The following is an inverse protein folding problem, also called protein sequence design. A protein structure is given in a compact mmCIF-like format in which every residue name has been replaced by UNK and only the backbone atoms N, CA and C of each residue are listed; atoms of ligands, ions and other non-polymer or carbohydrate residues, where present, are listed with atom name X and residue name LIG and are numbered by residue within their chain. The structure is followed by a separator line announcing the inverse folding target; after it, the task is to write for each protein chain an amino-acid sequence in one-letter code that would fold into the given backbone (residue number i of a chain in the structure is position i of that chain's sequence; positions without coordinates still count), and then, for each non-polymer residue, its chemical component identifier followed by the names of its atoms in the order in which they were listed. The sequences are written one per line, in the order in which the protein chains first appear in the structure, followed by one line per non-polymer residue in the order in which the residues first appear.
data_IF_236003329416
#
_entry.id   IF_236003329416
#
_cell.length_a   1.000
_cell.length_b   1.000
_cell.length_c   1.000
_cell.angle_alpha   90.00
_cell.angle_beta   90.00
_cell.angle_gamma   90.00
#
_symmetry.space_group_name_H-M   'P 1'
#
loop_
_entity.id
_entity.type
_entity.pdbx_description
1 polymer ?
#
# COMPACT_ATOMS: atom_id res chain seq x y z
N UNK A 1 3.83 -18.61 27.37
CA UNK A 1 4.03 -17.47 28.07
C UNK A 1 4.37 -16.80 26.60
N UNK A 2 3.74 -16.81 25.67
CA UNK A 2 4.42 -15.67 23.91
C UNK A 2 4.31 -14.21 24.03
N UNK A 3 5.75 -13.89 24.11
CA UNK A 3 5.74 -12.33 23.55
C UNK A 3 4.87 -11.46 23.74
N UNK A 4 4.25 -10.68 24.79
CA UNK A 4 4.24 -9.17 24.42
C UNK A 4 5.26 -8.23 23.71
N UNK A 5 5.34 -8.05 22.90
CA UNK A 5 6.46 -6.71 22.36
C UNK A 5 5.16 -6.03 21.47
N UNK A 6 4.67 -4.79 21.93
CA UNK A 6 5.45 -3.52 21.32
C UNK A 6 4.16 -2.26 20.86
N UNK A 7 3.27 -1.92 21.05
CA UNK A 7 2.20 -0.91 20.08
C UNK A 7 3.67 -0.03 20.08
N UNK A 8 3.58 -0.01 18.51
CA UNK A 8 3.93 1.52 18.04
C UNK A 8 2.83 1.63 16.79
N UNK A 9 2.62 3.22 16.66
CA UNK A 9 1.63 3.27 15.56
C UNK A 9 2.94 3.63 14.86
N UNK A 10 3.38 2.44 13.72
CA UNK A 10 3.82 2.68 12.56
C UNK A 10 3.08 2.79 11.29
N UNK A 11 3.59 3.75 11.23
CA UNK A 11 2.75 4.20 9.70
C UNK A 11 4.00 2.85 8.96
N UNK A 12 2.66 2.28 8.87
CA UNK A 12 3.56 1.25 7.40
C UNK A 12 3.54 1.63 6.15
N UNK A 13 5.07 1.88 6.15
CA UNK A 13 5.77 2.29 4.40
C UNK A 13 5.70 1.00 4.13
N UNK A 14 4.83 1.03 2.76
CA UNK A 14 4.92 0.18 2.31
C UNK A 14 6.40 -0.08 1.16
N UNK A 15 6.94 -0.35 2.24
CA UNK A 15 8.55 -0.58 1.30
C UNK A 15 8.34 -1.54 0.31
N UNK A 16 7.44 -1.21 -0.96
CA UNK A 16 8.16 -2.34 -2.14
C UNK A 16 9.55 -1.76 -3.28
N UNK A 17 10.11 -3.07 -2.13
CA UNK A 17 11.27 -2.77 -3.63
C UNK A 17 12.52 -1.92 -3.84
N UNK A 18 13.25 -0.83 -3.20
CA UNK A 18 14.36 -0.78 -3.56
C UNK A 18 15.34 -1.80 -3.85
N UNK A 19 15.44 -1.66 -5.38
CA UNK A 19 16.29 -2.79 -5.98
C UNK A 19 17.61 -2.39 -5.70
N UNK A 20 18.32 -3.09 -4.98
CA UNK A 20 20.00 -3.35 -4.74
C UNK A 20 19.98 -4.56 -3.91
N UNK A 21 20.06 -5.88 -4.45
CA UNK A 21 20.54 -6.91 -3.91
C UNK A 21 21.45 -7.44 -4.82
N UNK A 22 22.72 -7.61 -5.16
CA UNK A 22 23.70 -7.64 -6.15
C UNK A 22 23.94 -9.02 -6.11
N UNK A 23 23.55 -9.90 -6.88
CA UNK A 23 23.53 -11.65 -7.41
C UNK A 23 24.64 -12.95 -6.56
N UNK A 24 24.14 -13.45 -5.59
CA UNK A 24 24.79 -14.33 -5.53
C UNK A 24 23.77 -16.07 -5.84
N UNK A 25 24.05 -16.44 -6.96
CA UNK A 25 23.15 -17.57 -7.40
C UNK A 25 23.46 -18.91 -6.33
N UNK A 26 22.16 -19.16 -5.60
CA UNK A 26 22.17 -20.95 -5.38
C UNK A 26 20.55 -21.38 -6.00
N UNK A 27 20.76 -22.26 -7.08
CA UNK A 27 19.73 -23.49 -7.34
C UNK A 27 18.20 -23.34 -6.98
N UNK A 28 17.79 -23.24 -8.71
CA UNK A 28 16.97 -24.00 -9.11
C UNK A 28 15.83 -23.79 -8.83
N UNK A 29 15.21 -22.76 -8.45
CA UNK A 29 13.42 -22.55 -8.52
C UNK A 29 13.03 -21.62 -9.97
N UNK A 30 12.49 -21.63 -10.99
CA UNK A 30 11.94 -20.73 -12.24
C UNK A 30 11.68 -19.76 -11.34
N UNK A 31 11.66 -18.22 -11.22
CA UNK A 31 10.88 -17.71 -10.96
C UNK A 31 10.46 -17.17 -12.71
N UNK A 32 9.00 -17.65 -12.63
CA UNK A 32 8.23 -16.92 -13.94
C UNK A 32 8.25 -15.06 -13.26
N UNK A 33 9.32 -14.73 -13.81
CA UNK A 33 9.29 -13.15 -13.70
C UNK A 33 8.23 -12.46 -14.38
N UNK A 34 6.85 -12.47 -14.15
CA UNK A 34 5.54 -11.63 -14.75
C UNK A 34 6.67 -10.25 -14.77
N UNK A 35 6.59 -9.54 -16.54
CA UNK A 35 7.23 -8.20 -16.27
C UNK A 35 6.56 -7.11 -15.67
N UNK A 36 7.49 -7.05 -14.39
CA UNK A 36 6.98 -5.91 -13.43
C UNK A 36 7.04 -4.60 -13.80
N UNK A 37 6.21 -4.31 -15.52
CA UNK A 37 6.26 -3.00 -15.68
C UNK A 37 6.13 -2.22 -14.41
N UNK A 38 7.51 -1.45 -13.72
CA UNK A 38 7.15 -0.52 -13.07
C UNK A 38 6.35 1.22 -13.25
N UNK A 39 5.37 1.28 -12.84
CA UNK A 39 5.22 2.48 -13.81
C UNK A 39 5.99 3.64 -13.61
N UNK A 40 5.87 4.66 -14.38
CA UNK A 40 7.19 5.67 -14.57
C UNK A 40 6.09 6.42 -13.36
N UNK A 41 6.74 7.31 -12.57
CA UNK A 41 6.14 8.20 -11.64
C UNK A 41 6.22 9.28 -12.70
N UNK A 42 4.66 9.81 -11.66
CA UNK A 42 4.16 11.73 -12.34
C UNK A 42 5.14 12.55 -12.00
N UNK A 43 5.31 13.39 -12.67
CA UNK A 43 5.79 14.37 -12.95
C UNK A 43 5.10 15.43 -11.53
N UNK A 44 5.42 15.63 -10.14
CA UNK A 44 5.17 16.34 -9.02
C UNK A 44 4.34 17.53 -9.16
N UNK A 45 5.05 18.15 -10.55
CA UNK A 45 3.94 19.39 -10.74
C UNK A 45 2.51 18.70 -11.67
N UNK A 46 2.28 17.72 -11.92
CA UNK A 46 1.06 17.65 -12.66
C UNK A 46 0.31 16.79 -11.83
N UNK A 47 0.60 16.61 -10.14
CA UNK A 47 -0.15 16.18 -9.29
C UNK A 47 -1.30 17.32 -9.09
N UNK A 48 -2.29 17.28 -9.11
CA UNK A 48 -3.64 18.26 -8.73
C UNK A 48 -4.05 17.70 -7.77
N UNK A 49 -4.89 18.73 -6.63
CA UNK A 49 -5.43 18.51 -5.47
C UNK A 49 -6.23 17.43 -5.32
N UNK A 50 -7.07 16.63 -6.81
CA UNK A 50 -7.89 15.94 -6.87
C UNK A 50 -7.10 14.67 -6.48
N UNK A 51 -6.06 14.53 -7.22
CA UNK A 51 -5.27 13.18 -7.27
C UNK A 51 -4.84 13.16 -5.63
N UNK A 52 -4.78 14.23 -4.82
CA UNK A 52 -4.33 13.84 -3.47
C UNK A 52 -5.65 13.61 -2.85
N UNK A 53 -6.60 14.28 -3.07
CA UNK A 53 -7.96 13.71 -2.47
C UNK A 53 -8.34 12.43 -2.52
N UNK A 54 -8.38 11.66 -3.85
CA UNK A 54 -8.39 10.24 -4.14
C UNK A 54 -7.31 9.54 -3.49
N UNK A 55 -6.09 10.50 -3.36
CA UNK A 55 -5.27 9.40 -2.83
C UNK A 55 -5.69 9.10 -0.90
N UNK A 56 -5.42 10.32 -0.65
CA UNK A 56 -6.01 10.43 0.80
C UNK A 56 -7.01 9.16 1.09
N UNK A 57 -8.19 9.55 0.05
CA UNK A 57 -9.26 8.47 0.72
C UNK A 57 -9.28 6.85 0.51
N UNK A 58 -8.33 6.46 -0.44
CA UNK A 58 -7.78 5.34 -0.78
C UNK A 58 -6.60 4.65 0.45
N UNK A 59 -6.08 5.66 0.59
CA UNK A 59 -5.00 5.27 1.94
C UNK A 59 -5.61 4.99 3.28
N UNK A 60 -7.03 5.98 3.78
CA UNK A 60 -8.09 5.79 5.09
C UNK A 60 -8.57 4.36 4.68
N UNK A 61 -9.16 4.39 3.73
CA UNK A 61 -9.36 2.63 3.13
C UNK A 61 -8.75 1.38 3.74
N UNK A 62 -7.42 2.05 2.97
CA UNK A 62 -6.41 0.86 2.97
C UNK A 62 -6.38 0.63 4.12
N UNK A 63 -6.26 1.40 5.01
CA UNK A 63 -5.44 1.18 6.43
C UNK A 63 -6.61 0.32 7.27
N UNK A 64 -7.99 0.50 7.04
CA UNK A 64 -9.22 -0.33 7.45
C UNK A 64 -9.21 -1.71 7.00
N UNK A 65 -9.07 -1.91 5.48
CA UNK A 65 -8.92 -3.39 5.40
C UNK A 65 -7.21 -3.88 5.73
N UNK A 66 -6.22 -3.20 6.14
CA UNK A 66 -5.19 -3.66 6.53
C UNK A 66 -5.54 -4.47 8.04
N UNK A 67 -6.17 -3.17 9.04
CA UNK A 67 -6.89 -3.83 10.42
C UNK A 67 -7.71 -4.57 10.23
N UNK A 68 -8.82 -4.70 9.28
CA UNK A 68 -9.01 -6.15 9.60
C UNK A 68 -8.90 -7.36 9.11
N UNK A 69 -7.95 -7.38 7.79
CA UNK A 69 -7.12 -8.49 7.88
C UNK A 69 -6.23 -8.99 8.82
N UNK A 70 -5.86 -8.43 9.36
CA UNK A 70 -4.61 -8.49 10.48
C UNK A 70 -5.37 -9.33 11.32
N UNK A 71 -6.67 -8.82 11.67
CA UNK A 71 -7.57 -9.92 12.65
C UNK A 71 -8.19 -11.07 12.11
N UNK A 72 -7.75 -11.51 10.72
CA UNK A 72 -8.13 -12.38 9.78
C UNK A 72 -6.77 -13.12 10.34
N UNK A 73 -5.53 -12.92 10.32
CA UNK A 73 -4.71 -13.63 9.98
C UNK A 73 -3.82 -13.98 11.45
N UNK A 74 -4.71 -13.62 12.51
CA UNK A 74 -4.48 -13.84 13.91
C UNK A 74 -5.56 -15.00 14.31
N UNK A 75 -6.54 -15.04 13.87
CA UNK A 75 -7.19 -16.19 13.74
C UNK A 75 -7.24 -17.54 12.63
N UNK A 76 -5.79 -17.13 11.90
CA UNK A 76 -5.60 -18.51 10.69
C UNK A 76 -4.70 -19.62 11.30
N UNK A 77 -5.00 -20.95 11.02
CA UNK A 77 -4.82 -22.13 11.39
C UNK A 77 -3.56 -22.76 10.70
N UNK A 78 -3.41 -22.10 9.33
CA UNK A 78 -2.64 -23.06 7.97
C UNK A 78 -2.16 -21.81 7.93
N UNK A 79 -1.18 -22.36 6.58
CA UNK A 79 -0.37 -21.35 5.78
C UNK A 79 -1.45 -21.08 4.55
N UNK A 80 -2.50 -22.03 4.18
CA UNK A 80 -3.44 -21.76 3.00
C UNK A 80 -4.52 -20.93 3.35
N UNK A 81 -4.90 -20.66 4.65
CA UNK A 81 -5.87 -19.69 5.37
C UNK A 81 -4.91 -18.56 5.22
N UNK A 82 -3.39 -18.32 5.33
CA UNK A 82 -2.57 -17.22 5.21
C UNK A 82 -3.05 -16.34 3.47
N UNK A 83 -2.83 -17.20 2.85
CA UNK A 83 -2.40 -17.12 1.35
C UNK A 83 -3.99 -16.40 1.02
N UNK A 84 -5.60 -17.82 1.23
CA UNK A 84 -6.42 -16.80 1.08
C UNK A 84 -6.61 -15.70 1.56
N UNK A 85 -6.14 -15.25 2.86
CA UNK A 85 -6.76 -14.33 3.50
C UNK A 85 -6.05 -12.83 2.56
N UNK A 86 -4.27 -13.42 2.29
CA UNK A 86 -3.47 -12.15 1.33
C UNK A 86 -4.34 -11.77 0.64
N UNK A 87 -4.89 -12.65 -0.60
CA UNK A 87 -5.53 -12.83 -1.70
C UNK A 87 -6.78 -11.94 -1.45
N UNK A 88 -7.44 -12.18 -0.82
CA UNK A 88 -8.94 -11.44 -0.56
C UNK A 88 -8.91 -10.03 -0.11
N UNK A 89 -7.59 -9.88 0.78
CA UNK A 89 -6.76 -8.13 1.09
C UNK A 89 -6.72 -7.61 -0.32
N UNK A 90 -6.09 -8.23 -0.82
CA UNK A 90 -5.05 -7.78 -2.51
C UNK A 90 -6.73 -6.89 -3.25
N UNK A 91 -7.08 -8.03 -2.72
CA UNK A 91 -8.96 -8.00 -3.80
C UNK A 91 -9.76 -6.57 -3.57
N UNK A 92 -9.51 -6.30 -1.98
CA UNK A 92 -10.24 -5.08 -1.49
C UNK A 92 -9.61 -4.12 -1.64
N UNK A 93 -8.32 -4.12 -1.32
CA UNK A 93 -7.34 -2.92 -2.09
C UNK A 93 -7.40 -2.75 -3.49
N UNK A 94 -7.44 -3.45 -4.15
CA UNK A 94 -8.17 -3.06 -5.56
C UNK A 94 -9.34 -2.23 -5.73
N UNK A 95 -9.81 -3.11 -5.39
CA UNK A 95 -11.73 -2.63 -5.31
C UNK A 95 -11.25 -0.66 -4.37
N UNK A 96 -10.98 -0.56 -3.03
CA UNK A 96 -10.96 0.48 -3.33
C UNK A 96 -9.73 1.60 -4.00
N UNK A 97 -9.41 1.51 -4.48
CA UNK A 97 -8.71 2.05 -5.64
C UNK A 97 -10.08 2.20 -6.51
N UNK A 98 -10.31 1.43 -7.19
CA UNK A 98 -11.35 1.75 -8.46
C UNK A 98 -12.09 2.18 -7.95
N UNK A 99 -13.12 2.29 -6.60
CA UNK A 99 -13.85 3.13 -6.00
C UNK A 99 -13.83 4.56 -6.24
N UNK A 100 -12.89 4.78 -6.12
CA UNK A 100 -12.44 6.33 -6.17
C UNK A 100 -12.04 7.03 -7.96
N UNK A 101 -12.66 6.36 -8.70
CA UNK A 101 -12.28 6.53 -10.28
C UNK A 101 -10.75 6.76 -10.16
N UNK A 102 -10.48 5.67 -9.78
CA UNK A 102 -8.84 5.99 -9.64
C UNK A 102 -8.14 4.32 -10.62
N UNK A 103 -7.31 4.25 -11.00
CA UNK A 103 -6.33 3.00 -11.53
C UNK A 103 -5.37 2.63 -10.63
N UNK A 104 -5.24 1.37 -10.13
CA UNK A 104 -4.01 1.07 -9.58
C UNK A 104 -2.64 1.70 -9.90
N UNK A 105 -2.81 1.69 -11.52
CA UNK A 105 -1.11 2.21 -11.92
C UNK A 105 -1.88 3.83 -11.82
N UNK A 106 -2.22 4.25 -11.85
CA UNK A 106 -2.66 5.88 -11.16
C UNK A 106 -2.13 6.34 -10.29
N UNK A 107 -2.62 5.40 -9.35
CA UNK A 107 -2.95 5.35 -7.68
C UNK A 107 -1.22 4.98 -7.26
N UNK A 108 -0.62 4.44 -8.31
CA UNK A 108 1.32 3.79 -7.99
C UNK A 108 1.95 5.18 -8.45
N UNK A 109 1.50 5.71 -9.06
CA UNK A 109 2.31 7.12 -9.97
C UNK A 109 2.01 8.44 -9.19
N UNK A 110 0.66 8.57 -8.67
CA UNK A 110 0.30 9.52 -7.25
C UNK A 110 1.58 9.39 -6.48
N UNK A 111 1.42 8.25 -5.99
CA UNK A 111 2.55 7.55 -4.63
C UNK A 111 3.69 7.97 -4.66
N UNK A 112 4.51 7.67 -6.14
CA UNK A 112 5.90 7.91 -6.33
C UNK A 112 6.34 9.37 -6.31
N UNK A 113 5.40 10.18 -7.12
CA UNK A 113 5.36 11.08 -7.03
C UNK A 113 5.40 12.17 -5.36
N UNK A 114 4.20 11.67 -4.89
CA UNK A 114 4.01 11.89 -3.37
C UNK A 114 5.14 11.99 -2.92
N UNK A 115 6.10 10.72 -3.04
CA UNK A 115 7.12 10.27 -1.94
C UNK A 115 8.50 11.71 -2.16
N UNK A 116 8.25 11.84 -3.41
CA UNK A 116 9.80 12.40 -4.26
C UNK A 116 9.53 13.43 -3.85
N UNK A 117 8.27 14.56 -3.93
CA UNK A 117 8.25 15.29 -3.42
C UNK A 117 7.54 15.82 -2.14
N UNK A 118 8.68 16.94 -1.05
CA UNK A 118 8.47 17.34 0.08
C UNK A 118 6.93 18.19 0.23
N UNK A 119 6.81 18.71 -0.55
CA UNK A 119 5.59 19.78 -0.28
C UNK A 119 4.21 18.73 -0.54
N UNK A 120 4.24 17.99 -1.33
CA UNK A 120 3.38 16.61 -1.47
C UNK A 120 3.10 15.76 -0.58
N UNK A 121 4.23 15.67 -0.13
CA UNK A 121 4.24 14.75 1.23
C UNK A 121 3.54 14.86 1.95
N UNK A 122 3.49 16.31 2.49
CA UNK A 122 2.92 16.85 3.46
C UNK A 122 1.22 17.45 3.64
N UNK A 123 0.85 17.65 1.87
CA UNK A 123 -0.49 17.68 1.65
C UNK A 123 -1.46 16.58 1.51
N UNK A 124 -0.63 15.79 1.30
CA UNK A 124 -1.16 13.95 1.24
C UNK A 124 -1.20 13.56 2.59
N UNK A 125 -0.40 13.91 3.65
CA UNK A 125 -0.20 13.85 5.24
C UNK A 125 -1.14 14.37 5.78
N UNK A 126 -1.67 15.66 5.36
CA UNK A 126 -2.91 16.48 5.85
C UNK A 126 -4.05 15.73 5.45
N UNK A 127 -4.20 15.46 4.16
CA UNK A 127 -5.56 15.10 3.41
C UNK A 127 -6.15 13.65 4.16
N UNK A 128 -5.04 12.92 4.32
CA UNK A 128 -4.81 11.33 5.35
C UNK A 128 -5.97 11.69 6.42
N UNK A 129 -5.07 12.80 6.94
CA UNK A 129 -5.78 13.03 8.55
C UNK A 129 -6.60 13.70 8.53
N UNK A 130 -7.40 14.51 7.66
CA UNK A 130 -8.56 15.00 7.66
C UNK A 130 -9.98 14.11 6.93
N UNK A 131 -9.35 13.50 6.45
CA UNK A 131 -10.63 11.91 6.12
C UNK A 131 -10.33 11.15 7.14
N UNK A 132 -9.01 10.84 7.80
CA UNK A 132 -9.50 9.95 9.04
C UNK A 132 -10.32 10.20 10.21
N UNK A 133 -10.24 11.66 10.52
CA UNK A 133 -10.91 12.48 11.30
C UNK A 133 -12.35 12.99 11.28
N UNK A 134 -12.75 12.84 9.23
CA UNK A 134 -14.05 13.37 8.88
C UNK A 134 -14.67 12.20 8.91
N UNK A 135 -14.82 11.16 9.68
CA UNK A 135 -14.89 9.38 10.09
C UNK A 135 -16.13 9.63 10.77
N UNK A 136 -17.85 9.33 10.39
CA UNK A 136 -18.56 8.99 11.62
C UNK A 136 -18.27 8.45 12.06
#
# INVERSE_FOLDING_TARGET
MLLKLFATRSLLALMLGLGAMSSVYAQNQSPQQMPSMQPEAMNPADVSDQHLEKFANVNVKAQEIQEKYKSEVDGAKTLDDIETIQEKMNGELVDAIESEDLSVQKYQQVGMAVQQDPELRQRAIEKITEKSNSRP
#
